data_IF_065741736747
#
_entry.id   IF_065741736747
#
_cell.length_a   1.000
_cell.length_b   1.000
_cell.length_c   1.000
_cell.angle_alpha   90.00
_cell.angle_beta   90.00
_cell.angle_gamma   90.00
#
_symmetry.space_group_name_H-M   'P 1'
#
loop_
_entity.id
_entity.type
_entity.pdbx_description
1 polymer ?
#
# COMPACT_ATOMS: atom_id res chain seq x y z
N UNK A 1 33.60 9.52 -27.88
CA UNK A 1 33.29 10.36 -26.89
C UNK A 1 31.18 10.10 -26.67
N UNK A 2 30.84 9.28 -25.36
CA UNK A 2 29.74 9.15 -24.85
C UNK A 2 28.57 9.30 -25.33
N UNK A 3 27.57 8.04 -25.31
CA UNK A 3 26.27 8.24 -25.76
C UNK A 3 25.19 9.21 -25.27
N UNK A 4 24.23 9.64 -25.62
CA UNK A 4 22.99 10.07 -24.89
C UNK A 4 21.89 8.59 -24.14
N UNK A 5 22.00 9.03 -22.72
CA UNK A 5 21.24 8.29 -21.86
C UNK A 5 20.10 8.07 -22.49
N UNK A 6 19.89 6.62 -21.83
CA UNK A 6 18.32 5.79 -21.94
C UNK A 6 18.23 6.36 -20.48
N UNK A 7 17.11 6.90 -19.76
CA UNK A 7 16.25 6.78 -19.02
C UNK A 7 15.54 8.04 -18.83
N UNK A 8 14.23 7.29 -19.92
CA UNK A 8 12.66 7.81 -19.38
C UNK A 8 11.91 6.67 -18.63
N UNK A 9 12.33 6.00 -18.07
CA UNK A 9 11.19 4.80 -16.78
C UNK A 9 10.31 5.80 -17.28
N UNK A 10 9.31 6.05 -17.68
CA UNK A 10 7.63 6.65 -17.19
C UNK A 10 7.04 5.65 -16.69
N UNK A 11 6.87 6.25 -15.20
CA UNK A 11 6.21 5.16 -14.39
C UNK A 11 4.40 4.98 -14.84
N UNK A 12 4.57 3.78 -15.32
CA UNK A 12 3.02 3.66 -15.77
C UNK A 12 2.41 3.69 -14.51
N UNK A 13 1.76 5.07 -14.89
CA UNK A 13 0.49 5.11 -13.84
C UNK A 13 -0.96 3.56 -14.24
N UNK A 14 -0.45 2.66 -13.42
CA UNK A 14 -1.25 1.17 -13.84
C UNK A 14 -2.43 1.93 -13.45
N UNK A 15 -3.58 2.54 -14.49
CA UNK A 15 -4.51 2.67 -14.48
C UNK A 15 -5.34 1.14 -14.49
N UNK A 16 -4.92 0.13 -13.38
CA UNK A 16 -5.31 -1.05 -13.94
C UNK A 16 -6.66 -1.49 -12.89
N UNK A 17 -7.38 -2.16 -13.05
CA UNK A 17 -8.67 -2.41 -11.94
C UNK A 17 -8.05 -4.01 -11.35
N UNK A 18 -8.27 -4.00 -10.16
CA UNK A 18 -7.59 -5.08 -9.90
C UNK A 18 -8.72 -5.88 -9.87
N UNK A 19 -8.70 -7.10 -9.81
CA UNK A 19 -9.59 -8.57 -9.81
C UNK A 19 -8.86 -9.78 -8.92
N UNK A 20 -9.77 -10.47 -8.70
CA UNK A 20 -9.31 -11.62 -7.93
C UNK A 20 -8.09 -13.15 -8.60
N UNK A 21 -7.57 -12.59 -9.78
CA UNK A 21 -6.85 -12.92 -10.61
C UNK A 21 -5.57 -12.26 -9.82
N UNK A 22 -5.41 -10.99 -9.42
CA UNK A 22 -4.64 -10.17 -8.77
C UNK A 22 -4.11 -10.63 -7.88
N UNK A 23 -4.81 -11.64 -6.89
CA UNK A 23 -4.44 -12.39 -5.55
C UNK A 23 -3.18 -12.72 -5.16
N UNK A 24 -2.65 -12.19 -4.37
CA UNK A 24 -1.02 -12.50 -3.86
C UNK A 24 -0.03 -11.90 -4.89
N UNK A 25 -0.48 -11.05 -5.44
CA UNK A 25 0.41 -9.87 -5.87
C UNK A 25 1.17 -9.01 -5.08
N UNK A 26 2.24 -8.70 -5.32
CA UNK A 26 2.94 -7.42 -5.30
C UNK A 26 2.64 -6.21 -5.70
N UNK A 27 1.90 -5.14 -4.82
CA UNK A 27 1.49 -4.15 -5.70
C UNK A 27 2.33 -3.04 -5.14
N UNK A 28 2.47 -1.79 -5.64
CA UNK A 28 3.06 -0.44 -5.69
C UNK A 28 1.64 1.07 -5.63
N UNK A 29 1.02 1.53 -5.03
CA UNK A 29 0.25 1.98 -5.14
C UNK A 29 -0.04 3.64 -4.28
N UNK A 30 -0.64 4.75 -5.02
CA UNK A 30 -0.55 5.78 -4.57
C UNK A 30 -1.75 6.45 -4.01
N UNK A 31 -2.44 6.98 -2.84
CA UNK A 31 -3.92 7.06 -2.88
C UNK A 31 -3.71 8.23 -1.48
N UNK A 32 -5.28 8.58 -1.66
CA UNK A 32 -5.55 9.84 -0.50
C UNK A 32 -6.37 8.76 0.65
N UNK A 33 -6.20 9.10 1.44
CA UNK A 33 -7.08 8.56 2.69
C UNK A 33 -8.33 8.82 3.09
N UNK A 34 -9.46 8.39 2.65
CA UNK A 34 -10.54 8.83 2.66
C UNK A 34 -11.25 8.26 4.01
N UNK A 35 -10.94 7.30 4.83
CA UNK A 35 -11.47 6.70 6.15
C UNK A 35 -10.66 6.25 6.82
N UNK A 36 -10.17 6.85 8.22
CA UNK A 36 -9.52 6.41 9.26
C UNK A 36 -10.47 5.13 9.71
N UNK A 37 -10.26 3.87 10.24
CA UNK A 37 -11.19 2.96 10.98
C UNK A 37 -10.33 2.42 12.05
N UNK A 38 -11.36 2.10 13.41
CA UNK A 38 -10.61 1.55 14.44
C UNK A 38 -9.40 0.57 13.74
N UNK A 39 -8.51 0.38 14.64
CA UNK A 39 -7.79 -0.55 14.72
C UNK A 39 -8.35 -2.17 14.63
N UNK A 40 -7.67 -2.94 14.32
CA UNK A 40 -8.14 -4.93 14.10
C UNK A 40 -7.28 -4.79 15.55
N UNK A 41 -7.23 -5.45 16.37
CA UNK A 41 -6.83 -6.30 17.22
C UNK A 41 -7.26 -7.92 17.54
N UNK A 42 -8.02 -8.32 16.51
CA UNK A 42 -8.01 -9.72 16.43
C UNK A 42 -6.67 -10.29 16.18
N UNK A 43 -5.98 -11.03 16.67
CA UNK A 43 -4.42 -11.72 16.36
C UNK A 43 -3.82 -10.36 16.70
N UNK A 44 -2.92 -10.20 15.02
CA UNK A 44 -1.67 -8.63 15.31
C UNK A 44 -2.14 -8.37 15.08
N UNK A 45 -1.83 -6.68 15.77
CA UNK A 45 -2.49 -5.59 15.47
C UNK A 45 -1.87 -4.60 13.95
N UNK A 46 -3.45 -4.41 13.62
CA UNK A 46 -3.29 -3.71 12.44
C UNK A 46 -4.12 -2.08 12.81
N UNK A 47 -3.18 -1.39 12.17
CA UNK A 47 -3.71 0.06 11.48
C UNK A 47 -4.73 -0.17 10.44
N UNK A 48 -5.48 0.40 10.38
CA UNK A 48 -6.75 0.22 9.18
C UNK A 48 -7.16 1.79 8.99
N UNK A 49 -6.57 1.69 7.24
CA UNK A 49 -7.51 2.75 6.51
C UNK A 49 -7.99 2.84 5.33
N UNK A 50 -8.84 3.40 4.35
CA UNK A 50 -9.55 3.48 3.33
C UNK A 50 -8.64 4.19 2.53
N UNK A 51 -7.68 4.09 1.31
CA UNK A 51 -7.00 4.99 0.62
C UNK A 51 -8.60 5.12 -0.52
N UNK A 52 -8.16 6.46 -1.52
CA UNK A 52 -8.78 6.36 -3.05
C UNK A 52 -7.89 6.54 -3.93
N UNK A 53 -7.75 5.56 -4.66
CA UNK A 53 -6.56 5.41 -5.97
C UNK A 53 -6.85 5.87 -7.57
N UNK A 54 -8.01 6.24 -7.00
CA UNK A 54 -9.18 7.81 -8.22
C UNK A 54 -9.93 5.94 -9.05
N UNK A 55 -10.53 7.06 -9.73
CA UNK A 55 -12.05 5.86 -10.86
C UNK A 55 -12.97 5.29 -9.51
N UNK A 56 -13.28 6.51 -8.55
CA UNK A 56 -13.87 5.89 -7.64
C UNK A 56 -13.77 4.28 -6.76
N UNK A 57 -12.58 3.65 -7.06
CA UNK A 57 -12.21 3.36 -6.12
C UNK A 57 -11.07 2.83 -5.19
N UNK A 58 -11.26 2.19 -4.09
CA UNK A 58 -10.93 2.20 -3.15
C UNK A 58 -10.15 0.78 -2.49
N UNK A 59 -8.82 0.81 -1.68
CA UNK A 59 -8.01 -0.19 -1.23
C UNK A 59 -8.16 0.02 0.36
N UNK A 60 -8.66 -0.78 1.12
CA UNK A 60 -8.30 -0.98 2.55
C UNK A 60 -6.86 -1.03 3.29
N UNK A 61 -6.15 -0.47 3.36
CA UNK A 61 -4.90 -0.84 3.89
C UNK A 61 -4.92 -1.28 5.19
N UNK A 62 -4.13 -2.85 5.53
CA UNK A 62 -4.35 -3.47 6.89
C UNK A 62 -2.27 -3.56 6.95
N UNK A 63 -1.82 -2.82 8.36
CA UNK A 63 -0.53 -1.87 8.32
C UNK A 63 -0.56 -2.72 9.84
N UNK A 64 0.37 -3.99 9.74
CA UNK A 64 0.80 -4.28 10.89
C UNK A 64 1.68 -3.18 11.76
N UNK A 65 1.02 -2.72 12.95
CA UNK A 65 1.65 -2.03 13.89
C UNK A 65 2.25 -2.63 15.15
N UNK A 66 2.25 -3.95 15.20
CA UNK A 66 3.31 -5.03 15.91
C UNK A 66 4.98 -5.15 15.52
N UNK A 67 4.62 -4.79 14.03
CA UNK A 67 5.44 -4.92 13.29
C UNK A 67 6.17 -3.81 12.62
N UNK A 68 5.53 -2.73 12.78
CA UNK A 68 6.19 -1.10 11.93
C UNK A 68 5.00 -0.18 12.75
N UNK A 69 6.22 1.14 13.00
CA UNK A 69 5.31 2.16 13.66
C UNK A 69 4.32 2.33 12.89
N UNK A 70 3.06 2.79 13.57
CA UNK A 70 1.75 3.36 13.10
C UNK A 70 2.35 4.59 12.42
N UNK A 71 0.95 4.33 11.21
CA UNK A 71 1.72 5.47 10.40
C UNK A 71 0.66 6.88 11.11
N UNK A 72 1.21 8.42 11.25
CA UNK A 72 0.61 9.28 11.57
C UNK A 72 -0.17 10.24 10.55
N UNK A 73 -1.39 9.16 10.02
CA UNK A 73 -2.36 9.89 9.03
C UNK A 73 -3.42 10.47 9.77
N UNK A 74 -4.16 11.88 8.75
CA UNK A 74 -5.09 12.26 8.70
C UNK A 74 -6.32 11.87 7.54
N UNK A 75 -7.23 12.58 7.26
CA UNK A 75 -7.83 12.07 6.17
C UNK A 75 -7.73 13.20 5.33
N UNK A 76 -7.44 12.69 4.10
CA UNK A 76 -6.77 13.51 2.84
C UNK A 76 -5.88 13.31 2.79
N UNK A 77 -5.39 13.05 3.60
CA UNK A 77 -3.18 12.77 3.43
C UNK A 77 -2.92 11.99 2.16
N UNK A 78 -1.86 11.87 1.46
CA UNK A 78 -1.57 11.28 0.55
C UNK A 78 -0.52 10.03 0.61
N UNK A 79 -0.85 8.69 0.75
CA UNK A 79 -0.19 7.92 1.05
C UNK A 79 0.49 7.57 -0.37
N UNK A 80 1.48 6.78 -0.09
CA UNK A 80 2.37 5.74 -1.15
C UNK A 80 2.65 4.15 -0.49
N UNK A 81 2.14 3.14 -1.17
CA UNK A 81 1.75 1.79 -0.24
C UNK A 81 2.31 0.75 -1.05
N UNK A 82 3.44 0.19 -0.38
CA UNK A 82 3.51 -1.26 -1.16
C UNK A 82 3.22 -2.35 -0.18
N UNK A 83 2.26 -3.53 -0.37
CA UNK A 83 2.18 -4.18 -0.10
C UNK A 83 1.26 -5.17 -0.85
N UNK A 84 0.91 -6.71 -0.62
CA UNK A 84 0.21 -7.81 -1.19
C UNK A 84 -1.26 -7.82 -1.16
N UNK A 85 -1.56 -7.71 -2.61
CA UNK A 85 -3.33 -7.63 -2.72
C UNK A 85 -3.82 -8.95 -2.40
N UNK A 86 -5.55 -8.75 -2.13
CA UNK A 86 -6.46 -9.57 -1.56
C UNK A 86 -7.48 -9.14 -1.89
N UNK A 87 -7.76 -9.88 -2.71
CA UNK A 87 -9.14 -9.33 -3.25
C UNK A 87 -10.39 -9.62 -2.82
N UNK A 88 -11.41 -8.81 -2.53
CA UNK A 88 -13.18 -8.82 -1.43
C UNK A 88 -13.65 -8.21 -2.70
N UNK A 89 -15.35 -8.56 -2.39
CA UNK A 89 -16.16 -8.09 -2.37
C UNK A 89 -16.56 -6.29 -2.25
N UNK A 90 -15.41 -5.89 -1.60
CA UNK A 90 -15.45 -4.48 -0.73
C UNK A 90 -14.46 -3.23 -1.64
N UNK A 91 -13.87 -3.94 -2.64
CA UNK A 91 -12.72 -3.69 -3.47
C UNK A 91 -11.27 -3.55 -3.33
N UNK A 92 -10.71 -4.84 -2.40
CA UNK A 92 -9.45 -5.48 -2.05
C UNK A 92 -8.61 -4.96 -0.77
N UNK A 93 -8.00 -5.48 -0.61
CA UNK A 93 -7.02 -4.81 0.57
C UNK A 93 -5.84 -5.47 0.52
N UNK A 94 -4.92 -4.55 1.04
CA UNK A 94 -3.24 -4.28 0.94
C UNK A 94 -2.60 -4.89 2.43
N UNK A 95 -2.19 -5.85 2.75
CA UNK A 95 -1.58 -6.67 3.79
C UNK A 95 0.09 -6.20 3.18
N UNK A 96 0.93 -7.25 4.17
CA UNK A 96 2.15 -7.06 4.16
C UNK A 96 2.67 -5.70 4.47
N UNK A 97 2.11 -5.00 4.88
CA UNK A 97 2.66 -3.47 4.60
C UNK A 97 3.97 -3.51 5.26
N UNK A 98 4.31 -4.05 5.54
CA UNK A 98 5.82 -4.03 6.26
C UNK A 98 7.02 -5.13 5.94
N UNK A 99 7.98 -5.06 6.46
CA UNK A 99 9.36 -5.87 6.11
C UNK A 99 9.02 -7.26 6.39
N UNK A 100 9.20 -7.92 5.60
CA UNK A 100 9.34 -9.71 5.63
C UNK A 100 10.47 -9.72 6.86
N UNK A 101 10.02 -10.13 7.91
CA UNK A 101 10.63 -10.71 9.26
C UNK A 101 11.67 -11.52 8.62
N UNK A 102 11.35 -12.86 7.68
CA UNK A 102 12.48 -14.00 7.21
C UNK A 102 13.19 -13.19 6.45
N UNK A 103 13.02 -11.95 5.68
CA UNK A 103 14.08 -11.42 4.79
C UNK A 103 13.95 -12.80 3.30
N UNK A 104 13.11 -13.58 3.23
CA UNK A 104 13.07 -13.56 1.87
C UNK A 104 11.89 -13.00 0.98
N UNK A 105 11.84 -11.92 0.97
CA UNK A 105 10.98 -10.90 -0.27
C UNK A 105 11.35 -9.58 0.69
N UNK A 106 11.05 -8.87 -0.72
CA UNK A 106 11.46 -7.42 0.01
C UNK A 106 10.58 -7.02 0.78
N UNK A 107 9.86 -7.51 1.37
CA UNK A 107 8.46 -6.71 2.46
C UNK A 107 6.99 -5.95 1.37
N UNK A 108 6.64 -5.10 2.64
CA UNK A 108 6.36 -3.77 1.70
C UNK A 108 6.02 -2.36 2.85
N UNK A 109 5.63 -1.39 2.39
CA UNK A 109 5.76 -0.58 3.37
C UNK A 109 4.74 0.74 3.56
N UNK A 110 4.48 1.68 4.17
CA UNK A 110 3.47 2.90 4.17
C UNK A 110 4.43 4.48 3.98
N UNK A 111 4.72 4.57 3.19
CA UNK A 111 5.49 6.15 2.87
C UNK A 111 4.55 7.31 2.73
N UNK A 112 4.59 7.67 4.38
CA UNK A 112 3.81 9.53 4.44
C UNK A 112 5.01 10.29 4.40
N UNK A 113 4.40 11.04 3.53
CA UNK A 113 5.73 12.28 2.90
C UNK A 113 7.02 12.09 2.94
N UNK A 114 8.22 11.74 3.64
CA UNK A 114 9.31 11.46 3.12
C UNK A 114 9.75 10.32 4.22
N UNK A 115 8.71 10.16 4.64
CA UNK A 115 8.94 8.55 5.82
C UNK A 115 8.61 7.31 5.45
N UNK A 116 9.11 6.23 5.53
CA UNK A 116 8.94 5.22 5.30
C UNK A 116 8.28 4.26 6.69
N UNK A 117 7.53 3.78 6.75
CA UNK A 117 6.96 2.92 8.00
C UNK A 117 6.90 1.42 7.65
N UNK A 118 7.90 0.89 7.91
CA UNK A 118 8.12 -0.99 7.58
C UNK A 118 8.47 -0.94 8.68
#
# INVERSE_FOLDING_TARGET
MSEPDKNQNKGVSLNRAFTKRDEGEWIEVTGFVRRLLSDDNDGSSHQRFIIDIGNRRTLLIAHNIDLAKRVPLGMGDRVHVRGMYEWNDLGGLLHWTHHDPQGIENGGWVRYRRKEYA
#
